data_IF_695194744366
#
_entry.id   IF_695194744366
#
_cell.length_a   1.000
_cell.length_b   1.000
_cell.length_c   1.000
_cell.angle_alpha   90.00
_cell.angle_beta   90.00
_cell.angle_gamma   90.00
#
_symmetry.space_group_name_H-M   'P 1'
#
loop_
_entity.id
_entity.type
_entity.pdbx_description
1 polymer ?
#
# COMPACT_ATOMS: atom_id res chain seq x y z
N UNK A 1 -10.18 -16.75 -4.67
CA UNK A 1 -10.63 -15.80 -3.78
C UNK A 1 -11.85 -16.53 -2.15
N UNK A 2 -11.79 -16.72 -1.55
CA UNK A 2 -12.67 -17.22 -0.81
C UNK A 2 -13.06 -16.36 0.03
N UNK A 3 -14.24 -16.32 0.38
CA UNK A 3 -15.13 -14.81 1.45
C UNK A 3 -15.74 -15.70 2.15
N UNK A 4 -16.23 -15.21 3.70
CA UNK A 4 -16.74 -15.60 4.66
C UNK A 4 -16.84 -15.05 5.50
N UNK A 5 -18.14 -15.01 5.95
CA UNK A 5 -18.46 -13.71 6.90
C UNK A 5 -20.29 -13.41 6.72
N UNK A 6 -20.79 -12.23 7.19
CA UNK A 6 -21.76 -11.81 6.94
C UNK A 6 -22.25 -11.10 5.96
N UNK A 7 -23.13 -11.53 5.05
CA UNK A 7 -23.37 -11.25 3.33
C UNK A 7 -23.18 -9.29 3.42
N UNK A 8 -24.32 -9.05 4.17
CA UNK A 8 -24.74 -7.53 4.47
C UNK A 8 -23.40 -6.85 4.65
N UNK A 9 -22.35 -7.59 5.68
CA UNK A 9 -20.94 -6.51 6.07
C UNK A 9 -20.29 -6.81 4.62
N UNK A 10 -20.26 -8.04 3.62
CA UNK A 10 -19.53 -7.92 2.66
C UNK A 10 -20.15 -6.83 1.43
N UNK A 11 -21.10 -7.00 1.43
CA UNK A 11 -21.48 -6.54 0.09
C UNK A 11 -21.49 -4.92 0.41
N UNK A 12 -22.09 -4.29 1.63
CA UNK A 12 -21.81 -2.75 2.04
C UNK A 12 -20.82 -2.02 1.87
N UNK A 13 -19.51 -2.99 3.28
CA UNK A 13 -18.23 -2.54 3.41
C UNK A 13 -17.09 -3.07 2.48
N UNK A 14 -17.40 -4.44 2.02
CA UNK A 14 -16.57 -4.92 1.23
C UNK A 14 -16.46 -4.29 -0.52
N UNK A 15 -17.43 -4.65 -0.37
CA UNK A 15 -17.64 -3.57 -2.16
C UNK A 15 -17.45 -1.83 -2.18
N UNK A 16 -17.46 -1.85 -1.07
CA UNK A 16 -16.90 -0.16 -1.29
C UNK A 16 -15.65 0.03 -1.06
N UNK A 17 -15.34 -0.86 -0.28
CA UNK A 17 -13.34 -1.30 0.14
C UNK A 17 -13.10 -1.37 -1.63
N UNK A 18 -13.25 -1.92 -2.44
CA UNK A 18 -12.87 -2.97 -3.80
C UNK A 18 -12.91 -1.56 -4.56
N UNK A 19 -13.91 -0.82 -4.77
CA UNK A 19 -14.59 0.06 -5.45
C UNK A 19 -13.43 1.47 -4.90
N UNK A 20 -13.81 1.69 -3.94
CA UNK A 20 -12.30 2.81 -3.59
C UNK A 20 -10.52 2.33 -3.98
N UNK A 21 -10.17 1.03 -3.90
CA UNK A 21 -9.22 0.60 -4.64
C UNK A 21 -9.27 0.68 -6.26
N UNK A 22 -10.09 0.20 -6.32
CA UNK A 22 -10.53 0.84 -8.09
C UNK A 22 -10.15 2.13 -8.55
N UNK A 23 -10.62 3.03 -7.56
CA UNK A 23 -10.91 4.70 -8.19
C UNK A 23 -9.34 5.19 -8.03
N UNK A 24 -8.63 4.15 -6.56
CA UNK A 24 -7.58 4.63 -6.40
C UNK A 24 -6.28 4.33 -7.59
N UNK A 25 -6.49 3.23 -8.16
CA UNK A 25 -5.70 3.11 -9.24
C UNK A 25 -6.36 3.75 -10.78
N UNK A 26 -7.60 4.82 -10.78
CA UNK A 26 -7.54 5.46 -11.51
C UNK A 26 -6.64 6.59 -12.26
N UNK A 27 -6.72 6.38 -13.53
CA UNK A 27 -5.07 7.01 -14.17
C UNK A 27 -4.77 8.52 -13.14
N UNK A 28 -5.68 9.28 -12.90
CA UNK A 28 -5.84 10.35 -11.96
C UNK A 28 -5.41 10.25 -10.70
N UNK A 29 -5.36 9.49 -10.03
CA UNK A 29 -5.24 9.15 -8.67
C UNK A 29 -3.23 9.03 -8.49
N UNK A 30 -3.08 8.02 -9.08
CA UNK A 30 -1.69 7.67 -8.69
C UNK A 30 -0.51 8.71 -8.29
N UNK A 31 -0.84 10.04 -9.08
CA UNK A 31 0.35 10.86 -9.05
C UNK A 31 -0.25 11.56 -7.46
N UNK A 32 -1.70 11.49 -6.84
CA UNK A 32 -1.80 12.51 -5.60
C UNK A 32 -1.95 11.11 -4.84
N UNK A 33 -1.53 10.06 -4.94
CA UNK A 33 -1.65 8.76 -4.01
C UNK A 33 -0.48 7.97 -3.35
N UNK A 34 0.56 8.63 -4.45
CA UNK A 34 1.45 8.08 -4.51
C UNK A 34 2.68 8.05 -2.85
N UNK A 35 3.73 7.04 -2.30
CA UNK A 35 4.61 7.55 -1.69
C UNK A 35 5.28 7.89 -1.64
N UNK A 36 5.25 9.44 -1.79
CA UNK A 36 6.55 10.14 -2.31
C UNK A 36 6.64 11.85 -1.45
N UNK A 37 7.53 12.11 -1.43
CA UNK A 37 7.56 13.66 -1.01
C UNK A 37 6.57 14.96 -0.97
N UNK A 38 5.69 14.50 -2.64
CA UNK A 38 4.57 15.51 -2.86
C UNK A 38 3.13 15.31 -1.82
N UNK A 39 3.35 14.32 -1.46
CA UNK A 39 1.73 13.51 -0.75
C UNK A 39 2.33 14.00 0.68
N UNK A 40 3.70 13.29 1.16
CA UNK A 40 3.66 12.68 2.45
C UNK A 40 4.93 13.45 3.13
N UNK A 41 4.81 13.91 4.45
CA UNK A 41 6.26 14.32 5.24
C UNK A 41 6.39 12.82 5.99
N UNK A 42 7.99 12.88 5.60
CA UNK A 42 8.52 11.45 6.27
C UNK A 42 9.68 11.87 7.11
N UNK A 43 9.75 10.80 8.34
CA UNK A 43 10.54 11.06 9.46
C UNK A 43 11.45 9.73 9.54
N UNK A 44 12.35 9.54 9.67
CA UNK A 44 12.81 8.51 10.41
C UNK A 44 12.92 8.28 12.02
N UNK A 45 11.88 7.53 12.68
CA UNK A 45 11.70 7.25 13.84
C UNK A 45 12.09 5.72 14.39
N UNK A 46 13.08 4.85 13.65
CA UNK A 46 13.68 3.81 14.08
C UNK A 46 14.63 2.83 13.12
N UNK A 47 14.95 2.00 13.64
CA UNK A 47 15.63 0.93 12.95
C UNK A 47 14.96 -0.85 13.48
N UNK A 48 15.16 -0.98 12.72
CA UNK A 48 14.76 -2.65 13.12
C UNK A 48 16.46 -3.69 12.51
N UNK A 49 16.17 -4.70 13.19
CA UNK A 49 17.00 -5.76 12.78
C UNK A 49 16.24 -7.28 12.05
N UNK A 50 16.47 -7.74 10.80
CA UNK A 50 15.42 -9.13 10.53
C UNK A 50 16.95 -9.58 10.20
N UNK A 51 16.74 -11.09 10.14
CA UNK A 51 17.85 -12.21 9.80
C UNK A 51 18.26 -11.92 8.73
N UNK A 52 17.98 -11.12 7.38
CA UNK A 52 17.91 -11.16 6.07
C UNK A 52 18.64 -9.55 6.11
N UNK A 53 18.98 -9.07 7.25
CA UNK A 53 19.08 -7.11 6.71
C UNK A 53 18.73 -6.42 7.99
N UNK A 54 18.62 -5.01 7.69
CA UNK A 54 18.45 -4.09 8.41
C UNK A 54 17.18 -3.62 7.79
N UNK A 55 16.25 -2.67 8.67
CA UNK A 55 14.71 -2.02 8.05
C UNK A 55 14.76 -0.49 8.73
N UNK A 56 14.68 0.30 7.80
CA UNK A 56 14.50 1.87 8.46
C UNK A 56 12.75 1.78 8.69
N UNK A 57 12.80 2.40 9.70
CA UNK A 57 11.55 2.86 10.20
C UNK A 57 10.89 4.28 10.18
N UNK A 58 10.61 4.62 9.17
CA UNK A 58 9.61 5.81 8.89
C UNK A 58 8.65 6.20 9.51
N UNK A 59 8.06 6.80 9.69
CA UNK A 59 6.75 7.24 10.01
C UNK A 59 6.44 8.43 8.62
N UNK A 60 5.04 7.85 8.54
CA UNK A 60 4.45 8.92 7.32
C UNK A 60 3.31 9.89 7.58
N UNK A 61 3.51 11.28 7.40
CA UNK A 61 2.24 12.05 7.53
C UNK A 61 1.45 12.46 6.17
N UNK A 62 0.53 12.35 5.88
CA UNK A 62 -0.26 12.86 4.50
C UNK A 62 -0.32 14.27 4.96
N UNK A 63 0.79 14.64 3.95
CA UNK A 63 -0.15 16.27 3.55
C UNK A 63 -1.24 16.69 3.36
N UNK A 64 -1.75 15.98 2.37
CA UNK A 64 -3.55 16.51 2.42
C UNK A 64 -4.05 15.19 2.89
N UNK A 65 -5.56 15.45 3.41
CA UNK A 65 -6.53 14.77 3.98
C UNK A 65 -7.52 13.78 3.37
N UNK A 66 -6.86 13.34 2.36
CA UNK A 66 -7.36 12.42 1.43
C UNK A 66 -8.24 10.98 1.27
N UNK A 67 -9.06 10.49 0.94
CA UNK A 67 -9.33 9.08 1.75
C UNK A 67 -8.62 7.83 1.07
N UNK A 68 -7.54 8.52 0.23
CA UNK A 68 -6.87 7.48 -0.25
C UNK A 68 -5.26 7.59 0.36
N UNK A 69 -4.98 8.30 0.87
CA UNK A 69 -3.60 8.54 1.81
C UNK A 69 -4.17 8.24 3.56
N UNK A 70 -2.72 7.64 3.90
CA UNK A 70 -2.35 7.29 5.25
C UNK A 70 -1.42 7.81 5.98
N UNK A 71 -1.80 7.72 7.48
CA UNK A 71 -0.74 8.47 8.61
C UNK A 71 -0.57 6.75 9.39
N UNK A 72 0.75 6.88 9.70
CA UNK A 72 1.20 5.68 10.42
C UNK A 72 2.66 5.59 10.04
N UNK A 73 3.25 4.18 9.96
CA UNK A 73 5.12 4.00 9.82
C UNK A 73 4.83 3.00 8.69
N UNK A 74 6.05 3.30 7.91
CA UNK A 74 6.83 2.33 7.01
C UNK A 74 7.53 1.48 7.45
N UNK A 75 8.07 -0.01 7.24
CA UNK A 75 9.60 -0.04 7.23
C UNK A 75 9.85 -0.39 5.73
N UNK A 76 10.93 0.15 5.55
CA UNK A 76 12.42 -0.25 4.03
C UNK A 76 13.13 -0.98 4.24
N UNK A 77 13.16 -1.36 3.87
CA UNK A 77 14.55 -2.59 3.37
C UNK A 77 15.69 -1.80 3.17
N UNK A 78 16.90 -2.15 3.73
CA UNK A 78 18.38 -1.56 3.72
C UNK A 78 18.68 -1.70 2.40
N UNK A 79 18.76 -2.74 1.95
CA UNK A 79 19.27 -3.18 0.28
C UNK A 79 18.23 -3.04 -0.61
N UNK A 80 17.02 -3.05 -0.68
CA UNK A 80 16.13 -3.06 -2.14
C UNK A 80 15.90 -1.58 -1.78
N UNK A 81 15.68 -0.58 -0.54
CA UNK A 81 14.68 0.32 -0.67
C UNK A 81 13.29 0.57 -0.59
N UNK A 82 12.95 -0.65 -0.28
CA UNK A 82 11.52 -1.34 -1.04
C UNK A 82 10.91 -1.18 0.22
N UNK A 83 9.53 -0.92 0.26
CA UNK A 83 8.74 -0.48 1.76
C UNK A 83 7.93 -2.13 1.88
N UNK A 84 8.55 -2.56 2.89
CA UNK A 84 8.10 -4.13 3.52
C UNK A 84 7.19 -4.68 4.27
N UNK A 85 6.66 -3.63 4.84
CA UNK A 85 5.66 -3.37 5.98
C UNK A 85 5.00 -2.33 5.95
N UNK A 86 4.01 -2.01 6.32
CA UNK A 86 2.67 -0.58 6.59
C UNK A 86 1.97 -1.28 7.72
N UNK A 87 2.25 -0.15 8.95
CA UNK A 87 1.32 0.03 9.52
C UNK A 87 0.38 1.47 10.03
N UNK A 88 -0.75 1.50 9.23
CA UNK A 88 -1.31 3.04 9.91
C UNK A 88 -2.75 3.26 9.82
N UNK A 89 -3.59 4.01 9.51
CA UNK A 89 -4.88 4.26 9.50
C UNK A 89 -5.21 5.39 8.26
N UNK A 90 -6.05 5.58 7.85
CA UNK A 90 -6.78 6.43 6.80
C UNK A 90 -6.49 7.72 7.11
N UNK A 91 -6.32 8.51 6.57
CA UNK A 91 -6.14 10.07 6.51
C UNK A 91 -7.15 10.58 6.88
N UNK A 92 -8.28 10.53 5.83
CA UNK A 92 -9.96 10.56 6.35
C UNK A 92 -10.15 8.99 6.55
N UNK A 93 -11.40 8.63 7.15
CA UNK A 93 -12.35 7.40 7.45
C UNK A 93 -13.25 7.72 5.82
N UNK A 94 -13.46 6.61 5.49
CA UNK A 94 -14.15 6.67 3.77
C UNK A 94 -15.34 6.11 4.37
N UNK A 95 -16.48 6.40 5.62
CA UNK A 95 -17.99 6.53 5.65
C UNK A 95 -17.95 6.93 7.45
N UNK A 96 -19.05 8.07 7.09
CA UNK A 96 -19.84 8.48 8.43
C UNK A 96 -19.94 6.86 9.63
N UNK A 97 -20.08 5.88 8.93
CA UNK A 97 -19.94 4.31 9.80
C UNK A 97 -18.87 3.75 10.89
N UNK A 98 -17.68 5.16 10.08
CA UNK A 98 -16.57 4.45 10.52
C UNK A 98 -16.09 5.06 11.69
N UNK A 99 -15.61 4.92 12.39
CA UNK A 99 -15.50 5.68 13.71
C UNK A 99 -13.62 5.50 13.39
N UNK A 100 -13.13 3.91 13.33
CA UNK A 100 -11.50 4.38 12.96
C UNK A 100 -11.26 3.13 12.41
N UNK A 101 -10.15 3.02 11.51
CA UNK A 101 -9.58 1.53 11.02
C UNK A 101 -8.17 1.69 10.85
N UNK A 102 -7.75 0.55 11.68
CA UNK A 102 -6.50 0.17 11.79
C UNK A 102 -5.56 -0.79 10.20
N UNK A 103 -4.55 -0.55 10.15
CA UNK A 103 -4.47 -1.35 8.68
C UNK A 103 -2.84 -1.83 9.00
N UNK A 104 -2.54 -3.12 8.81
CA UNK A 104 -1.35 -4.03 8.73
C UNK A 104 -1.33 -4.42 7.17
N UNK A 105 -0.34 -3.88 6.78
CA UNK A 105 0.07 -4.79 5.55
C UNK A 105 1.72 -5.11 5.11
N UNK A 106 1.95 -6.01 4.65
CA UNK A 106 3.15 -6.78 4.63
C UNK A 106 3.31 -6.73 3.12
N UNK A 107 4.83 -6.77 2.79
CA UNK A 107 5.39 -7.36 1.20
C UNK A 107 5.95 -8.11 0.84
N UNK A 108 6.04 -9.28 -0.27
CA UNK A 108 6.97 -10.11 -0.53
C UNK A 108 7.86 -9.48 -1.58
N UNK A 109 8.65 -9.86 -1.68
CA UNK A 109 9.72 -10.06 -3.20
C UNK A 109 9.13 -11.15 -3.67
N UNK A 110 9.06 -10.88 -4.82
CA UNK A 110 8.58 -12.11 -5.93
C UNK A 110 9.26 -11.81 -7.22
N UNK A 111 10.60 -12.40 -7.67
CA UNK A 111 11.41 -12.02 -8.56
C UNK A 111 12.34 -11.02 -8.25
N UNK A 112 12.28 -9.83 -9.16
CA UNK A 112 12.25 -8.74 -9.05
C UNK A 112 11.53 -7.32 -8.71
N UNK A 113 10.39 -7.46 -8.16
CA UNK A 113 9.50 -6.81 -7.68
C UNK A 113 8.74 -6.90 -6.34
N UNK A 114 8.16 -6.06 -5.25
CA UNK A 114 7.84 -6.34 -4.28
C UNK A 114 6.48 -6.32 -4.45
N UNK A 115 5.40 -6.95 -3.93
CA UNK A 115 4.04 -7.32 -4.17
C UNK A 115 3.44 -7.28 -2.77
N UNK A 116 2.15 -6.59 -2.54
CA UNK A 116 1.28 -6.90 -1.52
C UNK A 116 1.47 -8.39 -0.91
N UNK A 117 1.82 -8.78 0.37
CA UNK A 117 1.66 -10.26 0.75
C UNK A 117 0.17 -10.43 1.40
N UNK A 118 0.27 -9.59 2.61
CA UNK A 118 -1.13 -9.51 2.72
C UNK A 118 -1.31 -8.25 3.49
N UNK A 119 -2.97 -7.56 3.77
CA UNK A 119 -3.38 -7.00 3.93
C UNK A 119 -4.29 -7.07 5.35
N UNK A 120 -4.25 -7.29 6.31
CA UNK A 120 -5.38 -6.85 7.79
C UNK A 120 -5.92 -5.27 8.01
N UNK A 121 -7.12 -5.13 7.96
CA UNK A 121 -7.47 -4.41 8.75
C UNK A 121 -8.31 -4.36 9.28
N UNK A 122 -8.71 -3.80 10.67
CA UNK A 122 -9.57 -3.66 11.82
C UNK A 122 -10.60 -2.32 11.90
N UNK A 123 -11.97 -2.38 11.35
CA UNK A 123 -12.54 -1.18 11.73
C UNK A 123 -13.45 -1.11 12.77
N UNK A 124 -13.49 -0.05 13.49
CA UNK A 124 -14.33 0.32 14.49
C UNK A 124 -15.75 0.86 13.64
N UNK A 125 -16.85 0.52 13.97
CA UNK A 125 -18.54 0.52 13.51
C UNK A 125 -18.73 2.43 15.17
N UNK A 126 -19.70 3.13 14.12
CA UNK A 126 -20.31 4.40 15.36
C UNK A 126 -21.25 3.53 16.16
N UNK A 127 -21.94 2.35 15.39
CA UNK A 127 -23.41 1.75 16.48
C UNK A 127 -22.59 0.72 16.94
N UNK A 128 -21.64 0.21 17.44
CA UNK A 128 -21.09 -0.68 18.24
C UNK A 128 -21.11 -1.57 16.63
N UNK A 129 -19.40 -2.16 17.30
CA UNK A 129 -18.86 -3.60 16.43
C UNK A 129 -17.45 -3.60 15.89
N UNK A 130 -16.53 -4.31 15.57
CA UNK A 130 -15.35 -4.62 15.16
C UNK A 130 -15.78 -5.15 13.63
N UNK A 131 -15.37 -4.33 12.73
CA UNK A 131 -14.86 -5.80 11.32
C UNK A 131 -13.89 -5.83 11.31
N UNK A 132 -13.22 -7.02 10.51
CA UNK A 132 -12.28 -7.49 10.68
C UNK A 132 -12.25 -7.76 8.84
N UNK A 133 -11.28 -7.85 8.12
CA UNK A 133 -10.98 -8.06 6.98
C UNK A 133 -9.48 -8.07 6.83
N UNK A 134 -9.23 -9.54 6.04
CA UNK A 134 -8.14 -10.03 6.04
C UNK A 134 -8.17 -10.35 4.41
N UNK A 135 -7.03 -10.02 3.57
CA UNK A 135 -6.81 -10.20 2.67
C UNK A 135 -5.32 -10.99 2.06
N UNK A 136 -5.00 -12.09 1.61
CA UNK A 136 -4.10 -12.97 1.17
C UNK A 136 -4.03 -12.90 0.24
N UNK A 137 -2.80 -12.09 -0.86
CA UNK A 137 -2.23 -12.10 -1.80
C UNK A 137 -1.36 -13.38 -2.25
N UNK A 138 -1.88 -14.39 -3.53
CA UNK A 138 -1.12 -15.14 -3.20
C UNK A 138 -0.62 -15.83 -5.24
N UNK A 139 0.00 -16.56 -5.56
CA UNK A 139 0.21 -16.97 -6.84
C UNK A 139 0.27 -15.49 -8.08
N UNK A 140 0.92 -14.54 -7.47
CA UNK A 140 1.73 -13.84 -8.26
C UNK A 140 2.27 -14.07 -9.64
N UNK A 141 2.33 -13.96 -11.16
CA UNK A 141 3.16 -14.30 -11.92
C UNK A 141 3.39 -12.80 -13.06
N UNK A 142 4.90 -12.87 -13.04
CA UNK A 142 5.48 -11.56 -13.41
C UNK A 142 5.73 -12.14 -14.80
N UNK A 143 5.22 -11.10 -15.52
CA UNK A 143 5.72 -11.68 -16.93
C UNK A 143 7.05 -10.50 -17.11
N UNK A 144 8.13 -11.16 -18.10
CA UNK A 144 9.53 -10.23 -17.81
C UNK A 144 9.13 -8.79 -18.98
N UNK A 145 9.48 -7.81 -17.98
CA UNK A 145 9.69 -6.77 -19.23
C UNK A 145 11.06 -6.89 -19.96
N UNK A 146 10.84 -6.77 -21.30
CA UNK A 146 11.77 -6.77 -22.48
C UNK A 146 12.97 -5.77 -21.63
N UNK A 147 14.05 -6.88 -21.76
CA UNK A 147 15.54 -5.99 -21.16
C UNK A 147 15.92 -4.21 -21.88
N UNK A 148 15.67 -3.45 -20.65
CA UNK A 148 16.36 -2.25 -21.42
C UNK A 148 17.67 -2.16 -21.41
N UNK A 149 18.55 -3.35 -22.26
CA UNK A 149 19.88 -3.40 -22.98
C UNK A 149 20.06 -3.44 -24.17
N UNK A 150 19.45 -2.26 -24.62
CA UNK A 150 20.35 -2.21 -26.23
C UNK A 150 19.58 -1.04 -27.01
N UNK A 151 20.44 -0.02 -25.87
CA UNK A 151 20.18 1.84 -26.82
C UNK A 151 21.42 2.00 -26.77
N UNK A 152 22.43 1.53 -27.29
CA UNK A 152 23.84 2.07 -27.70
C UNK A 152 23.97 2.15 -29.39
N UNK A 153 24.28 2.85 -29.57
CA UNK A 153 24.26 3.68 -30.80
C UNK A 153 23.25 4.03 -32.09
N UNK A 154 23.25 5.00 -32.42
CA UNK A 154 24.54 6.31 -33.30
C UNK A 154 24.33 7.59 -33.03
N UNK A 155 24.96 8.08 -32.48
CA UNK A 155 25.25 9.73 -33.01
C UNK A 155 25.71 9.73 -34.45
N UNK A 156 24.78 10.14 -35.44
CA UNK A 156 24.95 10.88 -36.57
C UNK A 156 24.48 12.10 -36.35
N UNK A 157 25.71 13.48 -36.54
CA UNK A 157 26.27 13.60 -37.63
C UNK A 157 25.22 14.25 -38.55
N UNK A 158 24.92 15.41 -38.39
CA UNK A 158 24.87 16.78 -39.47
C UNK A 158 25.85 17.90 -39.21
N UNK A 159 26.22 18.11 -40.29
CA UNK A 159 26.80 19.10 -41.37
C UNK A 159 26.37 20.32 -40.62
#
# INVERSE_FOLDING_TARGET
MSESGSKLLIERVFKKLLQSEKEALAEENPRHTALNRDNYTFAQVGYESKPTGALYVLSVEPRTRNKFLYRGRIWVDAEDFAVVRLEGEPAKNPSFWTKDTKIDQTYAKVNDFWFPASNRSTTSIRLGGRAYLTIEYQDYQTTAAPSMKDSTSTVAGYK
#
